data_IF_695927815034
#
_entry.id   IF_695927815034
#
_cell.length_a   1.000
_cell.length_b   1.000
_cell.length_c   1.000
_cell.angle_alpha   90.00
_cell.angle_beta   90.00
_cell.angle_gamma   90.00
#
_symmetry.space_group_name_H-M   'P 1'
#
loop_
_entity.id
_entity.type
_entity.pdbx_description
1 polymer ?
#
# COMPACT_ATOMS: atom_id res chain seq x y z
N UNK A 1 -12.01 -13.72 2.73
CA UNK A 1 -10.82 -14.65 2.00
C UNK A 1 -11.13 -15.37 1.75
N UNK A 2 -11.46 -16.94 2.46
CA UNK A 2 -11.61 -17.93 2.31
C UNK A 2 -12.65 -17.72 0.60
N UNK A 3 -13.78 -17.43 0.57
CA UNK A 3 -14.59 -17.46 -0.39
C UNK A 3 -14.48 -16.76 -1.67
N UNK A 4 -13.41 -15.56 -1.18
CA UNK A 4 -12.89 -15.15 -2.15
C UNK A 4 -11.50 -15.44 -3.26
N UNK A 5 -10.74 -16.28 -2.52
CA UNK A 5 -9.73 -16.93 -3.01
C UNK A 5 -10.35 -18.45 -3.46
N UNK A 6 -11.36 -18.25 -3.29
CA UNK A 6 -12.23 -20.14 -4.06
C UNK A 6 -12.98 -19.57 -5.18
N UNK A 7 -13.08 -18.20 -5.42
CA UNK A 7 -13.88 -18.21 -6.54
C UNK A 7 -13.31 -17.23 -7.26
N UNK A 8 -11.52 -16.60 -6.82
CA UNK A 8 -11.29 -16.17 -8.13
C UNK A 8 -9.95 -17.41 -8.38
N UNK A 9 -9.80 -18.27 -7.80
CA UNK A 9 -8.80 -19.63 -8.13
C UNK A 9 -7.35 -19.07 -7.87
N UNK A 10 -6.82 -19.90 -8.85
CA UNK A 10 -5.20 -19.48 -8.65
C UNK A 10 -4.09 -17.41 -8.83
N UNK A 11 -5.02 -17.13 -9.85
CA UNK A 11 -4.88 -15.74 -9.73
C UNK A 11 -4.89 -15.45 -7.98
N UNK A 12 -6.14 -15.57 -7.59
CA UNK A 12 -6.30 -14.71 -6.66
C UNK A 12 -5.65 -15.56 -5.55
N UNK A 13 -4.76 -16.47 -5.63
CA UNK A 13 -3.77 -17.03 -4.62
C UNK A 13 -2.84 -16.35 -4.29
N UNK A 14 -2.49 -16.03 -5.99
CA UNK A 14 -1.07 -15.77 -6.41
C UNK A 14 -0.93 -14.39 -6.20
N UNK A 15 -2.14 -13.38 -5.83
CA UNK A 15 -2.36 -12.04 -5.41
C UNK A 15 -2.03 -12.06 -3.97
N UNK A 16 -2.81 -12.58 -3.33
CA UNK A 16 -2.91 -13.39 -2.02
C UNK A 16 -1.37 -13.21 -1.60
N UNK A 17 -0.73 -14.07 -2.33
CA UNK A 17 1.00 -14.45 -1.75
C UNK A 17 1.63 -12.97 -2.08
N UNK A 18 1.90 -12.54 -3.21
CA UNK A 18 2.05 -11.28 -3.58
C UNK A 18 2.34 -10.11 -2.43
N UNK A 19 0.78 -9.86 -1.95
CA UNK A 19 0.38 -9.20 -0.74
C UNK A 19 1.03 -9.71 0.57
N UNK A 20 1.26 -10.47 1.00
CA UNK A 20 1.89 -10.80 2.31
C UNK A 20 3.02 -10.86 2.10
N UNK A 21 3.93 -11.20 0.69
CA UNK A 21 5.24 -10.95 0.49
C UNK A 21 5.86 -9.26 0.60
N UNK A 22 4.90 -9.00 -0.45
CA UNK A 22 5.06 -7.32 -0.17
C UNK A 22 4.83 -6.76 1.16
N UNK A 23 4.16 -6.83 1.95
CA UNK A 23 3.96 -6.18 3.82
C UNK A 23 5.05 -7.05 4.42
N UNK A 24 5.64 -8.24 4.07
CA UNK A 24 6.94 -8.70 4.90
C UNK A 24 7.67 -7.80 4.81
N UNK A 25 8.14 -7.44 2.94
CA UNK A 25 9.48 -6.82 2.58
C UNK A 25 9.45 -5.55 3.23
N UNK A 26 7.97 -4.69 2.50
CA UNK A 26 8.15 -3.69 3.27
C UNK A 26 8.27 -3.41 4.70
N UNK A 27 7.73 -4.29 5.66
CA UNK A 27 8.00 -4.16 7.25
C UNK A 27 9.49 -3.89 7.02
N UNK A 28 10.15 -5.29 7.11
CA UNK A 28 11.81 -5.15 6.65
C UNK A 28 12.41 -3.95 6.47
N UNK A 29 12.57 -3.68 5.64
CA UNK A 29 12.86 -2.21 4.34
C UNK A 29 12.78 -1.10 5.52
N UNK A 30 11.29 -1.24 5.71
CA UNK A 30 11.22 0.67 6.89
C UNK A 30 12.20 0.48 7.86
N UNK A 31 12.26 -0.95 8.54
CA UNK A 31 13.01 -1.46 10.00
C UNK A 31 14.63 -0.87 9.55
N UNK A 32 14.97 -0.99 8.20
CA UNK A 32 16.94 -1.04 8.12
C UNK A 32 17.19 0.38 7.76
N UNK A 33 16.20 0.67 6.82
CA UNK A 33 16.74 1.83 5.74
C UNK A 33 15.74 3.00 5.75
N UNK A 34 14.21 3.01 6.67
CA UNK A 34 13.67 4.12 6.16
C UNK A 34 12.99 4.18 4.98
N UNK A 35 12.02 4.92 4.27
CA UNK A 35 11.05 4.90 3.43
C UNK A 35 11.73 5.33 1.84
N UNK A 36 13.41 5.98 1.75
CA UNK A 36 13.86 6.85 0.88
C UNK A 36 14.05 5.27 -0.71
N UNK A 37 14.39 4.41 -0.18
CA UNK A 37 14.27 3.10 -0.72
C UNK A 37 13.76 2.17 -0.64
N UNK A 38 12.51 2.12 -0.87
CA UNK A 38 11.41 0.78 -0.75
C UNK A 38 11.24 0.44 -1.75
N UNK A 39 11.63 -0.73 -2.14
CA UNK A 39 11.40 -1.65 -3.65
C UNK A 39 10.48 -3.03 -3.23
N UNK A 40 9.45 -2.83 -3.46
CA UNK A 40 8.29 -3.84 -3.42
C UNK A 40 8.31 -4.30 -4.98
N UNK A 41 7.98 -6.26 -4.53
CA UNK A 41 8.15 -6.80 -5.49
C UNK A 41 6.43 -6.23 -6.53
N UNK A 42 6.36 -6.68 -8.17
CA UNK A 42 5.50 -6.27 -9.07
C UNK A 42 4.47 -7.00 -8.52
N UNK A 43 3.33 -6.57 -8.80
CA UNK A 43 2.24 -7.93 -8.55
C UNK A 43 1.83 -8.93 -9.79
N UNK A 44 1.55 -9.84 -9.22
CA UNK A 44 1.18 -11.00 -10.55
C UNK A 44 0.20 -10.34 -11.59
N UNK A 45 0.54 -10.92 -12.92
CA UNK A 45 -0.85 -10.05 -13.87
C UNK A 45 -2.61 -10.91 -13.58
N UNK A 46 -3.00 -10.07 -13.57
CA UNK A 46 -4.50 -10.17 -13.28
C UNK A 46 -5.09 -9.07 -11.40
N UNK A 47 -3.88 -9.07 -10.85
CA UNK A 47 -4.12 -8.43 -9.45
C UNK A 47 -4.90 -7.42 -9.35
N UNK A 48 -5.07 -6.71 -10.64
CA UNK A 48 -5.74 -5.48 -10.63
C UNK A 48 -7.74 -5.96 -10.20
N UNK A 49 -7.98 -7.18 -11.08
CA UNK A 49 -9.73 -8.06 -10.52
C UNK A 49 -9.56 -8.39 -9.27
N UNK A 50 -8.80 -8.59 -8.38
CA UNK A 50 -8.18 -8.96 -6.85
C UNK A 50 -8.04 -7.75 -5.39
N UNK A 51 -8.85 -6.67 -5.84
CA UNK A 51 -8.86 -5.34 -4.93
C UNK A 51 -9.20 -6.09 -3.58
N UNK A 52 -10.34 -6.98 -3.50
CA UNK A 52 -10.93 -7.38 -2.05
C UNK A 52 -9.69 -8.48 -1.46
N UNK A 53 -8.81 -9.37 -2.56
CA UNK A 53 -8.17 -10.01 -2.04
C UNK A 53 -6.57 -9.16 -1.42
N UNK A 54 -6.43 -8.27 -1.76
CA UNK A 54 -5.02 -7.27 -1.39
C UNK A 54 -5.42 -7.10 -0.11
N UNK A 55 -6.94 -5.99 0.10
CA UNK A 55 -7.55 -5.83 0.92
C UNK A 55 -7.38 -6.76 2.28
N UNK A 56 -7.49 -7.41 1.67
CA UNK A 56 -8.06 -8.75 2.87
C UNK A 56 -6.61 -9.54 3.64
N UNK A 57 -5.45 -9.33 3.07
CA UNK A 57 -4.51 -9.88 3.20
C UNK A 57 -4.21 -8.81 4.00
N UNK A 58 -3.81 -7.35 3.36
CA UNK A 58 -3.49 -6.36 4.37
C UNK A 58 -4.06 -6.17 5.67
N UNK A 59 -5.48 -6.74 6.20
CA UNK A 59 -5.90 -6.77 7.01
C UNK A 59 -5.13 -7.74 8.13
N UNK A 60 -5.61 -9.31 7.53
CA UNK A 60 -4.52 -10.40 7.63
C UNK A 60 -3.02 -10.23 8.35
N UNK A 61 -2.36 -9.45 7.92
CA UNK A 61 -0.90 -9.61 8.27
C UNK A 61 -0.78 -8.28 9.25
N UNK A 62 -1.77 -7.50 9.74
CA UNK A 62 -2.29 -6.60 10.66
C UNK A 62 -0.91 -5.65 10.20
N UNK A 63 -0.89 -5.32 8.49
CA UNK A 63 -0.52 -4.31 8.42
C UNK A 63 -0.49 -2.83 8.69
N UNK A 64 0.09 -1.98 9.31
CA UNK A 64 -0.44 -0.69 9.81
C UNK A 64 -0.53 0.50 8.38
N UNK A 65 -0.84 1.90 8.59
CA UNK A 65 -1.56 2.39 8.20
C UNK A 65 0.05 2.76 6.49
N UNK A 66 1.24 3.05 7.18
CA UNK A 66 2.50 2.99 6.57
C UNK A 66 2.46 2.29 5.09
N UNK A 67 2.72 0.41 5.84
CA UNK A 67 2.66 -0.80 5.32
C UNK A 67 1.29 -0.77 3.95
N UNK A 68 0.49 -0.63 4.47
CA UNK A 68 -0.97 -0.51 3.43
C UNK A 68 -0.80 0.49 2.59
N UNK A 69 -0.14 1.35 3.04
CA UNK A 69 -0.01 2.51 1.69
C UNK A 69 0.72 2.33 1.12
N UNK A 70 1.82 1.82 1.43
CA UNK A 70 3.11 1.14 0.48
C UNK A 70 2.40 -0.24 -0.51
N UNK A 71 1.92 -0.69 0.14
CA UNK A 71 1.75 -1.84 -0.63
C UNK A 71 0.41 -1.55 -1.88
N UNK A 72 -0.87 -0.51 -1.44
CA UNK A 72 -1.63 -0.14 -2.10
C UNK A 72 -0.69 0.84 -3.74
N UNK A 73 -0.04 1.71 -3.10
CA UNK A 73 0.34 2.33 -4.02
C UNK A 73 1.12 1.45 -5.15
N UNK A 74 1.86 -0.04 -4.39
CA UNK A 74 2.60 -0.76 -5.36
C UNK A 74 1.57 -1.17 -6.39
N UNK A 75 0.60 -1.49 -5.61
CA UNK A 75 -0.56 -1.95 -6.76
C UNK A 75 -1.27 -1.23 -7.71
N UNK A 76 -1.10 -0.01 -7.20
CA UNK A 76 -2.11 1.19 -8.00
C UNK A 76 -0.78 1.68 -9.41
N UNK A 77 0.46 1.29 -8.51
CA UNK A 77 1.11 1.65 -9.85
C UNK A 77 1.53 0.52 -10.63
N UNK A 78 1.03 -0.18 -10.64
CA UNK A 78 1.08 -1.30 -11.89
C UNK A 78 -0.38 -1.51 -12.85
N UNK A 79 -1.03 -1.00 -12.44
CA UNK A 79 -2.70 -0.27 -13.17
C UNK A 79 -2.09 0.57 -13.51
N UNK A 80 -0.97 1.23 -13.85
CA UNK A 80 -0.98 3.05 -14.22
C UNK A 80 -1.53 3.54 -13.71
N UNK A 81 -1.75 3.93 -12.47
CA UNK A 81 -2.40 4.32 -11.67
C UNK A 81 -1.65 5.51 -10.50
N UNK A 82 -0.62 6.19 -10.91
CA UNK A 82 -0.20 6.98 -10.20
C UNK A 82 -0.95 7.56 -8.92
N UNK A 83 -0.60 6.76 -7.32
CA UNK A 83 -0.84 6.84 -6.11
C UNK A 83 -0.05 7.34 -5.47
N UNK A 84 0.12 9.35 -4.91
CA UNK A 84 1.14 9.87 -3.78
C UNK A 84 0.61 8.94 -2.14
N UNK A 85 1.90 8.66 -1.63
CA UNK A 85 1.17 8.26 -0.38
C UNK A 85 1.63 9.73 0.31
N UNK A 86 0.71 10.07 1.12
CA UNK A 86 0.76 11.23 2.14
C UNK A 86 1.22 10.69 3.71
N UNK A 87 1.79 10.81 4.03
CA UNK A 87 2.04 11.24 5.74
C UNK A 87 1.38 12.36 6.50
N UNK A 88 0.65 12.34 7.39
CA UNK A 88 0.72 13.43 8.56
C UNK A 88 0.66 13.23 9.85
N UNK A 89 0.72 14.01 10.76
CA UNK A 89 0.61 14.22 12.14
C UNK A 89 -0.82 14.96 12.49
N UNK A 90 -0.97 14.51 14.14
CA UNK A 90 -1.89 15.51 14.25
C UNK A 90 -1.16 16.55 14.99
N UNK A 91 -2.01 17.50 15.37
CA UNK A 91 -1.55 18.25 15.99
C UNK A 91 -1.12 18.08 17.50
N UNK A 92 0.19 18.36 18.16
CA UNK A 92 0.85 18.00 19.24
C UNK A 92 -0.40 18.06 20.67
N UNK A 93 -1.24 18.98 20.57
CA UNK A 93 -2.26 19.35 21.58
C UNK A 93 -3.43 18.51 21.96
N UNK A 94 -3.79 17.59 20.56
CA UNK A 94 -4.81 17.10 20.51
C UNK A 94 -3.85 15.27 20.78
N UNK A 95 -2.70 15.19 21.27
CA UNK A 95 -2.59 14.09 20.88
C UNK A 95 -1.73 13.84 19.77
N UNK A 96 -0.07 13.36 20.24
CA UNK A 96 0.57 13.06 18.70
C UNK A 96 0.28 11.56 18.13
N UNK A 97 -0.37 11.56 16.80
CA UNK A 97 -0.57 10.83 16.06
C UNK A 97 -0.27 10.66 14.78
N UNK A 98 0.39 9.49 14.36
CA UNK A 98 0.96 9.87 13.22
C UNK A 98 0.18 8.86 11.89
N UNK A 99 -0.15 9.24 10.95
CA UNK A 99 -1.14 8.63 10.05
C UNK A 99 -0.41 8.24 8.45
N UNK A 100 -0.71 7.84 7.55
CA UNK A 100 -0.46 7.43 6.58
C UNK A 100 -1.82 7.21 5.38
N UNK A 101 -1.70 7.81 4.08
CA UNK A 101 -3.14 7.14 3.23
C UNK A 101 -2.21 7.80 1.79
N UNK A 102 -3.03 7.05 0.74
CA UNK A 102 -2.99 7.31 -0.44
C UNK A 102 -3.42 8.45 -0.88
N UNK A 103 -3.53 10.04 -1.61
CA UNK A 103 -4.11 10.46 -2.33
C UNK A 103 -5.43 10.11 -2.96
N UNK A 104 -6.68 10.87 -2.61
CA UNK A 104 -7.79 10.19 -3.41
C UNK A 104 -8.31 9.44 -2.69
N UNK A 105 -7.73 8.68 -1.59
CA UNK A 105 -8.56 7.65 -0.28
C UNK A 105 -9.42 8.83 0.24
N UNK A 106 -10.68 8.19 0.60
CA UNK A 106 -11.82 8.95 1.73
C UNK A 106 -11.30 8.48 3.02
N UNK A 107 -10.42 8.80 3.48
CA UNK A 107 -9.94 9.18 4.80
C UNK A 107 -10.37 9.98 5.93
N UNK A 108 -11.02 9.54 7.03
CA UNK A 108 -11.85 10.68 7.81
C UNK A 108 -10.76 11.24 8.42
N UNK A 109 -9.70 10.15 8.42
CA UNK A 109 -8.14 10.99 9.79
C UNK A 109 -7.81 12.53 9.34
N UNK A 110 -7.83 12.60 7.73
CA UNK A 110 -7.37 13.54 6.55
C UNK A 110 -7.15 14.59 7.40
N UNK A 111 -8.68 15.40 7.39
CA UNK A 111 -8.78 16.87 8.05
C UNK A 111 -8.39 17.34 9.26
N UNK A 112 -8.08 16.49 10.50
CA UNK A 112 -7.45 16.62 11.45
C UNK A 112 -5.70 16.41 11.97
N UNK A 113 -5.11 16.19 9.57
CA UNK A 113 -3.88 15.80 10.09
C UNK A 113 -2.84 16.94 9.27
N UNK A 114 -1.64 17.45 9.65
CA UNK A 114 -0.75 18.55 9.28
C UNK A 114 0.03 17.31 8.49
N UNK A 115 -0.23 17.63 7.04
CA UNK A 115 0.55 17.01 6.30
C UNK A 115 2.57 17.31 6.60
N UNK A 116 3.25 15.96 6.67
CA UNK A 116 4.39 16.41 6.47
C UNK A 116 5.23 15.84 5.43
N UNK A 117 4.67 14.95 4.62
CA UNK A 117 5.75 14.58 3.59
C UNK A 117 4.57 13.89 2.68
N UNK A 118 5.18 13.66 1.63
CA UNK A 118 4.55 13.45 0.17
C UNK A 118 5.72 12.47 -0.45
N UNK A 119 5.34 11.48 -0.52
CA UNK A 119 6.22 10.25 -1.48
C UNK A 119 5.20 9.75 -2.81
N UNK A 120 5.69 10.26 -3.87
CA UNK A 120 4.94 10.07 -5.13
C UNK A 120 5.47 8.95 -5.60
N UNK A 121 4.24 7.83 -5.95
CA UNK A 121 4.64 6.60 -7.42
C UNK A 121 5.84 6.70 -7.88
N UNK A 122 6.89 5.59 -7.18
CA UNK A 122 7.97 5.70 -8.36
C UNK A 122 7.95 5.46 -9.72
N UNK A 123 8.36 6.09 -10.40
CA UNK A 123 8.23 5.98 -12.07
C UNK A 123 8.34 5.32 -12.70
N UNK A 124 9.15 3.81 -12.17
CA UNK A 124 9.81 2.26 -12.52
C UNK A 124 8.38 1.64 -12.28
N UNK A 125 7.51 2.01 -10.91
CA UNK A 125 6.42 1.02 -10.63
C UNK A 125 5.07 1.69 -11.94
N UNK A 126 5.24 2.85 -12.59
CA UNK A 126 4.35 3.18 -13.58
C UNK A 126 4.46 2.55 -14.95
N UNK A 127 5.05 1.94 -14.93
CA UNK A 127 6.17 1.25 -16.45
C UNK A 127 6.76 2.85 -17.18
N UNK A 128 8.11 2.28 -17.38
CA UNK A 128 8.69 3.67 -18.65
C UNK A 128 7.80 3.81 -19.39
N UNK A 129 7.57 5.07 -19.92
CA UNK A 129 6.59 5.62 -20.95
C UNK A 129 8.27 5.18 -21.78
N UNK A 130 7.83 4.76 -23.05
CA UNK A 130 9.08 5.06 -24.01
C UNK A 130 8.77 6.41 -24.49
#
# INVERSE_FOLDING_TARGET
MARALRRGGLPAARTALWAGRAVRQARRQLARQGMTDLRLPAPPPGAAAHRAVVLGVLRRTGANCLERSLVRQRWYGAQLVARTIVIGVTAPSTGFHAHAWLDGDTDAEREAMVEILRRPTPPAWLGERP
#
